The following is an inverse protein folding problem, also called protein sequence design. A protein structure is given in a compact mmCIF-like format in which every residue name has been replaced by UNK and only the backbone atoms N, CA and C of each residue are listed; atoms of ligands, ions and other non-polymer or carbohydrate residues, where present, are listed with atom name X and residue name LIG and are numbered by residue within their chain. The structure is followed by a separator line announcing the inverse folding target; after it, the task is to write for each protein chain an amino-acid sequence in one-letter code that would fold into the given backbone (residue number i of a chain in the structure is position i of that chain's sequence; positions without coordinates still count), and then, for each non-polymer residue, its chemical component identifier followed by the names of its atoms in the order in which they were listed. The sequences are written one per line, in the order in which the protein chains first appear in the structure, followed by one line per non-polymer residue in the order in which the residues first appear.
data_IF_011164460779
#
_entry.id   IF_011164460779
#
_cell.length_a   1.000
_cell.length_b   1.000
_cell.length_c   1.000
_cell.angle_alpha   90.00
_cell.angle_beta   90.00
_cell.angle_gamma   90.00
#
_symmetry.space_group_name_H-M   'P 1'
#
loop_
_entity.id
_entity.type
_entity.pdbx_description
1 polymer ?
#
# COMPACT_ATOMS: atom_id res chain seq x y z
N UNK A 1 -7.41 -21.75 -0.21
CA UNK A 1 -8.31 -22.75 -1.25
C UNK A 1 -8.27 -22.14 -3.01
N UNK A 2 -8.38 -20.71 -2.63
CA UNK A 2 -8.57 -19.69 -3.60
C UNK A 2 -6.87 -19.72 -4.73
N UNK A 3 -5.97 -20.34 -3.68
CA UNK A 3 -4.91 -19.84 -5.03
C UNK A 3 -4.57 -20.41 -5.97
N UNK A 4 -5.17 -21.57 -6.11
CA UNK A 4 -4.70 -21.92 -7.75
C UNK A 4 -6.11 -22.43 -8.84
N UNK A 5 -6.63 -21.14 -8.89
CA UNK A 5 -7.66 -20.84 -9.68
C UNK A 5 -6.91 -20.35 -11.07
N UNK A 6 -6.58 -20.89 -12.36
CA UNK A 6 -5.89 -20.72 -13.21
C UNK A 6 -6.22 -19.50 -13.66
N UNK A 7 -7.57 -18.68 -14.17
CA UNK A 7 -8.41 -17.42 -14.21
C UNK A 7 -7.08 -16.20 -13.42
N UNK A 8 -7.10 -16.38 -12.27
CA UNK A 8 -6.19 -15.48 -11.54
C UNK A 8 -4.52 -15.30 -11.70
N UNK A 9 -4.20 -16.69 -11.98
CA UNK A 9 -3.06 -16.86 -12.29
C UNK A 9 -2.55 -16.05 -13.53
N UNK A 10 -3.52 -16.25 -14.86
CA UNK A 10 -3.25 -15.72 -15.95
C UNK A 10 -3.44 -14.57 -16.03
N UNK A 11 -4.49 -13.84 -15.11
CA UNK A 11 -4.82 -12.28 -14.58
C UNK A 11 -3.45 -12.17 -14.15
N UNK A 12 -3.35 -12.10 -12.90
CA UNK A 12 -1.67 -11.62 -12.71
C UNK A 12 -0.43 -11.95 -13.65
N UNK A 13 -0.55 -12.44 -14.27
CA UNK A 13 0.44 -12.73 -15.02
C UNK A 13 0.66 -11.70 -16.27
N UNK A 14 -0.38 -11.50 -16.67
CA UNK A 14 -1.18 -10.34 -17.72
C UNK A 14 -0.67 -8.91 -17.07
N UNK A 15 -1.51 -8.44 -15.62
CA UNK A 15 -0.75 -7.87 -14.81
C UNK A 15 0.26 -7.57 -14.17
N UNK A 16 0.94 -8.63 -14.29
CA UNK A 16 2.30 -8.61 -14.25
C UNK A 16 3.27 -7.97 -15.39
N UNK A 17 2.94 -8.70 -16.75
CA UNK A 17 3.29 -8.23 -18.01
C UNK A 17 3.65 -6.61 -18.44
N UNK A 18 2.24 -6.18 -18.20
CA UNK A 18 1.54 -5.11 -18.42
C UNK A 18 2.24 -3.95 -17.17
N UNK A 19 2.20 -3.80 -16.32
CA UNK A 19 2.97 -3.38 -15.04
C UNK A 19 4.50 -3.03 -15.66
N UNK A 20 5.16 -4.36 -15.95
CA UNK A 20 6.66 -4.36 -16.12
C UNK A 20 7.09 -3.31 -17.27
N UNK A 21 5.72 -3.02 -18.11
CA UNK A 21 6.17 -2.60 -19.61
C UNK A 21 5.43 -0.91 -19.19
N UNK A 22 5.28 -0.17 -18.54
CA UNK A 22 4.04 0.15 -18.49
C UNK A 22 5.07 1.32 -16.99
N UNK A 23 5.51 0.85 -15.77
CA UNK A 23 6.19 1.85 -14.98
C UNK A 23 7.58 2.90 -15.27
N UNK A 24 7.10 3.64 -14.31
CA UNK A 24 8.02 4.96 -14.54
C UNK A 24 8.61 5.38 -12.81
N UNK A 25 7.65 4.43 -11.88
CA UNK A 25 8.21 4.61 -10.66
C UNK A 25 8.36 3.48 -9.87
N UNK A 26 8.99 2.10 -10.34
CA UNK A 26 8.32 1.15 -9.29
C UNK A 26 7.35 0.40 -9.58
N UNK A 27 6.54 0.90 -10.14
CA UNK A 27 4.89 0.37 -10.16
C UNK A 27 4.43 -0.27 -8.68
N UNK A 28 3.01 -0.06 -9.26
CA UNK A 28 2.16 -1.09 -8.13
C UNK A 28 2.90 -2.18 -7.44
N UNK A 29 3.69 -3.33 -8.82
CA UNK A 29 3.96 -4.23 -8.43
C UNK A 29 5.07 -4.68 -7.25
N UNK A 30 6.74 -3.37 -7.64
CA UNK A 30 7.61 -3.45 -7.12
C UNK A 30 7.72 -2.62 -5.99
N UNK A 31 6.70 -1.65 -5.60
CA UNK A 31 6.81 -0.33 -4.49
C UNK A 31 6.50 -1.48 -3.29
N UNK A 32 6.48 -2.78 -2.94
CA UNK A 32 6.31 -3.61 -2.66
C UNK A 32 7.63 -4.43 -1.58
N UNK A 33 7.86 -4.35 -0.01
CA UNK A 33 8.95 -5.55 -0.04
C UNK A 33 8.52 -7.17 -0.35
N UNK A 34 9.71 -7.68 -0.44
CA UNK A 34 9.61 -9.43 -1.24
C UNK A 34 8.80 -10.15 -0.48
N UNK A 35 7.71 -10.88 -1.04
CA UNK A 35 6.90 -11.59 -0.34
C UNK A 35 5.86 -11.62 0.07
N UNK A 36 5.57 -10.00 -0.09
CA UNK A 36 3.58 -9.36 0.25
C UNK A 36 2.91 -9.50 -1.18
N UNK A 37 3.56 -9.37 -2.31
CA UNK A 37 3.28 -9.19 -3.42
C UNK A 37 2.00 -10.02 -3.88
N UNK A 38 1.95 -11.49 -3.32
CA UNK A 38 0.82 -12.39 -3.64
C UNK A 38 -0.05 -11.99 -3.21
N UNK A 39 -0.05 -12.18 -1.31
CA UNK A 39 -1.07 -11.42 -0.77
C UNK A 39 -1.59 -10.65 -1.22
N UNK A 40 -1.03 -9.18 -1.86
CA UNK A 40 -1.85 -7.96 -2.15
C UNK A 40 -2.78 -8.12 -3.56
N UNK A 41 -2.17 -8.65 -4.50
CA UNK A 41 -3.10 -9.34 -5.67
C UNK A 41 -4.72 -9.91 -5.29
N UNK A 42 -4.06 -11.21 -4.23
CA UNK A 42 -5.24 -11.70 -3.75
C UNK A 42 -6.39 -10.45 -3.05
N UNK A 43 -5.79 -9.71 -2.36
CA UNK A 43 -6.44 -8.95 -1.77
C UNK A 43 -7.58 -7.63 -2.17
N UNK A 44 -6.50 -6.96 -3.17
CA UNK A 44 -6.85 -6.53 -4.46
C UNK A 44 -8.10 -7.50 -5.40
N UNK A 45 -8.36 -8.40 -5.49
CA UNK A 45 -9.40 -9.27 -6.49
C UNK A 45 -10.31 -9.43 -5.25
N UNK A 46 -10.44 -9.68 -4.36
CA UNK A 46 -10.95 -10.09 -3.01
C UNK A 46 -11.97 -9.05 -2.73
N UNK A 47 -11.77 -7.58 -2.61
CA UNK A 47 -11.96 -6.52 -2.45
C UNK A 47 -12.06 -5.40 -3.34
N UNK A 48 -12.53 -5.69 -4.40
CA UNK A 48 -11.92 -5.13 -5.76
C UNK A 48 -13.63 -4.29 -5.66
N UNK A 49 -13.47 -2.77 -6.20
CA UNK A 49 -14.43 -1.61 -6.23
C UNK A 49 -13.96 -1.21 -7.47
N UNK A 50 -14.86 -0.80 -8.33
CA UNK A 50 -14.96 -0.05 -9.30
C UNK A 50 -14.34 1.33 -8.91
N UNK A 51 -14.51 2.25 -7.93
CA UNK A 51 -14.29 3.41 -7.03
C UNK A 51 -12.65 3.48 -7.37
N UNK A 52 -12.23 2.01 -6.57
CA UNK A 52 -10.43 1.71 -6.20
C UNK A 52 -9.88 1.48 -7.33
N UNK A 53 -10.21 0.75 -8.15
CA UNK A 53 -9.98 0.77 -9.44
C UNK A 53 -9.76 1.93 -10.24
N UNK A 54 -10.61 3.07 -10.55
CA UNK A 54 -9.96 3.89 -11.25
C UNK A 54 -9.63 5.28 -10.20
N UNK A 55 -9.86 4.86 -8.88
CA UNK A 55 -8.51 5.86 -8.01
C UNK A 55 -6.64 5.47 -9.09
N UNK A 56 -6.69 4.11 -8.94
CA UNK A 56 -5.17 3.66 -8.93
C UNK A 56 -4.79 3.73 -10.26
N UNK A 57 -5.89 4.10 -11.04
CA UNK A 57 -5.29 4.17 -13.25
C UNK A 57 -5.40 5.64 -12.71
N UNK A 58 -6.12 6.85 -11.98
CA UNK A 58 -5.70 7.95 -12.27
C UNK A 58 -4.37 8.54 -11.09
N UNK A 59 -3.58 7.59 -10.60
CA UNK A 59 -2.99 8.19 -9.59
C UNK A 59 -1.47 7.90 -10.53
N UNK A 60 -1.61 6.27 -11.19
CA UNK A 60 -0.26 5.76 -11.60
C UNK A 60 -0.39 6.56 -13.49
N UNK A 61 -1.35 6.88 -13.98
CA UNK A 61 -1.15 8.01 -15.27
C UNK A 61 -0.52 9.30 -14.77
N UNK A 62 -1.05 9.86 -13.54
CA UNK A 62 -0.61 10.89 -13.02
C UNK A 62 1.35 10.99 -13.05
N UNK A 63 1.37 9.54 -11.91
CA UNK A 63 2.84 9.87 -12.01
C UNK A 63 3.76 9.04 -13.46
N UNK A 64 3.02 8.21 -14.15
CA UNK A 64 3.58 8.39 -15.06
C UNK A 64 3.81 9.86 -16.34
N UNK A 65 2.96 10.82 -15.69
CA UNK A 65 3.18 11.68 -16.77
C UNK A 65 3.72 12.68 -15.47
N UNK A 66 4.37 12.29 -14.64
CA UNK A 66 5.47 13.04 -13.89
C UNK A 66 4.91 14.50 -13.20
N UNK A 67 3.32 13.99 -12.70
CA UNK A 67 2.96 15.26 -12.36
C UNK A 67 3.09 16.01 -11.19
N UNK A 68 3.53 17.33 -10.55
CA UNK A 68 3.57 17.60 -9.20
C UNK A 68 2.83 17.44 -8.52
N UNK A 69 1.88 17.22 -8.53
CA UNK A 69 0.66 17.48 -7.47
C UNK A 69 -0.42 16.04 -8.68
N UNK A 70 -0.38 15.29 -7.35
CA UNK A 70 -1.34 14.08 -7.87
C UNK A 70 -3.05 13.78 -7.61
N UNK A 71 -3.92 13.71 -8.02
CA UNK A 71 -4.93 13.53 -7.54
C UNK A 71 -6.06 12.55 -7.54
N UNK A 72 -5.48 12.31 -6.26
CA UNK A 72 -6.33 11.06 -5.97
C UNK A 72 -5.94 10.39 -4.73
N UNK A 73 -6.55 9.37 -3.93
CA UNK A 73 -6.39 8.75 -2.72
C UNK A 73 -4.94 7.69 -2.87
N UNK A 74 -4.09 7.60 -1.51
CA UNK A 74 -3.19 6.42 -1.14
C UNK A 74 -4.36 5.40 -1.87
N UNK A 75 -3.57 4.21 -2.55
CA UNK A 75 -4.28 3.11 -2.35
C UNK A 75 -3.50 2.09 -1.53
N UNK A 76 -2.31 2.21 -0.93
CA UNK A 76 -1.57 1.57 -0.23
C UNK A 76 -1.25 2.23 0.92
N UNK A 77 -1.44 2.01 1.74
CA UNK A 77 -1.49 2.39 3.29
C UNK A 77 -0.95 1.55 4.54
N UNK A 78 0.23 1.92 5.08
CA UNK A 78 0.90 1.20 6.37
C UNK A 78 0.50 2.04 7.09
N UNK A 79 0.13 1.50 8.88
CA UNK A 79 -0.55 1.91 10.05
C UNK A 79 1.03 1.06 11.20
N UNK A 80 1.42 1.90 11.45
CA UNK A 80 2.32 1.75 12.68
C UNK A 80 1.43 1.70 14.07
N UNK A 81 0.76 1.00 14.82
CA UNK A 81 0.12 0.54 15.34
C UNK A 81 0.58 1.04 16.77
N UNK A 82 1.68 1.28 16.48
CA UNK A 82 3.07 1.27 18.00
C UNK A 82 3.76 2.50 17.76
N UNK A 83 4.31 3.45 18.52
CA UNK A 83 5.49 4.36 18.03
C UNK A 83 6.95 3.64 19.16
N UNK A 84 6.41 2.70 19.81
CA UNK A 84 6.97 2.44 21.12
C UNK A 84 8.36 1.13 20.09
N UNK A 85 9.66 1.67 20.14
CA UNK A 85 10.42 0.52 19.56
C UNK A 85 11.79 0.31 21.21
N UNK A 86 12.24 -0.57 21.26
CA UNK A 86 13.21 -0.73 22.60
C UNK A 86 14.41 -0.97 21.69
N UNK A 87 14.72 -0.89 19.91
CA UNK A 87 15.93 -0.74 19.67
C UNK A 87 16.63 0.61 19.47
N UNK A 88 18.26 1.10 20.07
CA UNK A 88 18.09 2.13 20.22
C UNK A 88 19.09 2.41 18.59
N UNK A 89 18.62 2.67 17.27
CA UNK A 89 19.89 2.47 16.05
C UNK A 89 19.64 3.85 16.04
N UNK A 90 21.24 3.85 15.61
CA UNK A 90 21.83 5.47 15.55
C UNK A 90 21.13 6.02 14.17
N UNK A 91 20.49 6.15 13.44
CA UNK A 91 19.71 6.74 12.39
C UNK A 91 18.17 6.69 12.60
N UNK A 92 17.66 6.78 13.73
CA UNK A 92 16.37 6.96 13.94
C UNK A 92 15.81 7.59 15.12
N UNK A 93 14.90 8.83 14.67
CA UNK A 93 15.09 9.89 15.97
C UNK A 93 14.17 8.96 17.24
N UNK A 94 12.99 7.96 17.16
CA UNK A 94 13.20 6.70 18.04
C UNK A 94 14.40 6.11 18.77
N UNK A 95 15.51 5.77 18.42
CA UNK A 95 16.49 4.81 18.94
C UNK A 95 17.49 6.47 19.69
N UNK A 96 17.28 7.63 18.81
CA UNK A 96 18.21 8.46 19.57
C UNK A 96 17.44 9.09 20.76
N UNK A 97 15.69 9.09 20.71
CA UNK A 97 15.54 9.47 22.17
C UNK A 97 15.32 11.00 21.69
N UNK A 98 15.02 11.61 20.46
CA UNK A 98 15.21 12.61 19.91
C UNK A 98 13.60 13.22 19.72
N UNK A 99 12.76 12.23 19.79
CA UNK A 99 11.53 12.38 19.28
C UNK A 99 10.49 13.14 20.52
N UNK A 100 9.98 14.47 20.20
CA UNK A 100 8.92 15.34 20.65
C UNK A 100 7.33 14.39 20.76
N UNK A 101 7.06 13.58 20.35
CA UNK A 101 5.84 13.21 19.86
C UNK A 101 5.52 11.88 21.11
N UNK A 102 4.69 12.09 22.09
CA UNK A 102 3.80 11.30 22.68
C UNK A 102 4.28 9.84 22.25
N UNK A 103 4.66 8.69 23.27
CA UNK A 103 4.95 7.03 22.89
C UNK A 103 3.69 6.44 23.31
N UNK A 104 3.18 6.13 22.40
CA UNK A 104 2.00 5.33 22.80
C UNK A 104 1.49 3.84 21.79
N UNK A 105 0.32 3.62 22.30
CA UNK A 105 0.03 1.90 21.33
C UNK A 105 -1.60 3.00 20.90
N UNK A 106 -1.85 2.34 20.26
CA UNK A 106 -2.53 2.99 19.39
C UNK A 106 -4.00 2.61 19.47
N UNK A 107 -5.11 3.00 20.15
CA UNK A 107 -6.36 2.36 20.58
C UNK A 107 -6.87 1.70 19.38
N UNK A 108 -8.05 0.90 19.92
CA UNK A 108 -8.83 -0.04 18.90
C UNK A 108 -9.58 0.12 17.82
N UNK A 109 -10.31 1.39 18.77
CA UNK A 109 -11.78 2.00 17.91
C UNK A 109 -11.44 3.26 17.08
N UNK A 110 -9.96 3.57 17.54
CA UNK A 110 -9.15 4.71 16.61
C UNK A 110 -9.11 4.20 15.25
N UNK A 111 -8.17 2.51 15.41
CA UNK A 111 -8.24 1.60 14.27
C UNK A 111 -8.72 1.66 13.28
N UNK A 112 -9.86 1.54 13.88
CA UNK A 112 -11.09 0.54 13.10
C UNK A 112 -11.89 2.18 12.24
N UNK A 113 -11.79 2.95 12.89
CA UNK A 113 -12.30 4.36 12.26
C UNK A 113 -11.30 5.16 11.25
N UNK A 114 -10.02 4.90 11.35
CA UNK A 114 -9.03 5.10 10.18
C UNK A 114 -9.05 3.99 9.01
N UNK A 115 -9.30 2.59 9.44
CA UNK A 115 -9.62 1.96 8.00
C UNK A 115 -10.97 2.20 7.79
N UNK A 116 -12.18 2.77 8.23
CA UNK A 116 -13.29 2.62 7.83
C UNK A 116 -13.59 3.85 6.59
N UNK A 117 -12.15 4.63 7.03
CA UNK A 117 -12.01 6.13 6.48
C UNK A 117 -11.31 6.01 5.02
N UNK A 118 -10.34 4.80 4.74
CA UNK A 118 -9.45 4.22 4.23
C UNK A 118 -10.12 3.73 3.07
N UNK A 119 -11.46 2.91 3.56
CA UNK A 119 -12.12 1.57 3.14
C UNK A 119 -12.59 1.83 1.97
N UNK A 120 -13.27 3.44 1.76
CA UNK A 120 -13.90 4.08 0.93
C UNK A 120 -13.04 4.92 -0.36
N UNK A 121 -11.42 4.87 -0.19
CA UNK A 121 -10.44 5.67 -0.46
C UNK A 121 -10.58 4.95 -2.03
#
# INVERSE_FOLDING_TARGET
MVRYNPFFWILKALIYFVDRRIQVNGGVIESVAYGRRDNRFWLATRYFSWRKFWNVIRVETQLRFAKRIIWGSPYEWEIDTTNICQLKCPLCHTGKGTIHRDQGVMDFDLFTKVVDQIKHS
#
